data_IF_998475405796
#
_entry.id   IF_998475405796
#
_cell.length_a   1.000
_cell.length_b   1.000
_cell.length_c   1.000
_cell.angle_alpha   90.00
_cell.angle_beta   90.00
_cell.angle_gamma   90.00
#
_symmetry.space_group_name_H-M   'P 1'
#
loop_
_entity.id
_entity.type
_entity.pdbx_description
1 polymer ?
#
# COMPACT_ATOMS: atom_id res chain seq x y z
N UNK A 1 -9.12 2.52 21.44
CA UNK A 1 -8.08 2.87 20.29
C UNK A 1 -7.18 1.75 20.13
N UNK A 2 -7.10 1.15 18.67
CA UNK A 2 -6.27 -0.34 18.94
C UNK A 2 -5.21 0.38 17.99
N UNK A 3 -3.95 0.52 18.65
CA UNK A 3 -2.32 0.66 17.85
C UNK A 3 -1.65 -0.58 17.36
N UNK A 4 -1.56 -0.53 15.80
CA UNK A 4 -1.12 -1.21 15.16
C UNK A 4 0.08 -0.72 14.87
N UNK A 5 2.08 -1.15 15.20
CA UNK A 5 2.87 -0.91 14.59
C UNK A 5 3.44 -1.58 13.45
N UNK A 6 4.00 -0.30 12.40
CA UNK A 6 4.17 -0.72 10.79
C UNK A 6 5.57 0.02 10.65
N UNK A 7 6.67 -1.01 9.97
CA UNK A 7 7.43 0.09 9.72
C UNK A 7 7.35 0.95 8.57
N UNK A 8 6.43 1.02 7.60
CA UNK A 8 6.05 1.69 6.55
C UNK A 8 4.68 1.64 6.14
N UNK A 9 4.20 3.22 5.96
CA UNK A 9 2.59 3.17 5.81
C UNK A 9 2.54 4.08 4.15
N UNK A 10 1.82 3.29 3.27
CA UNK A 10 1.75 3.98 1.91
C UNK A 10 0.02 4.13 1.59
N UNK A 11 0.47 5.49 1.68
CA UNK A 11 -1.08 6.29 0.88
C UNK A 11 -1.26 5.94 -0.52
N UNK A 12 -2.14 5.15 -0.93
CA UNK A 12 -2.43 5.21 -2.23
C UNK A 12 -1.94 3.68 -2.75
N UNK A 13 -3.14 2.76 -3.24
CA UNK A 13 -3.00 1.77 -4.32
C UNK A 13 -2.72 1.58 -5.60
N UNK A 14 -2.28 2.39 -5.82
CA UNK A 14 -1.76 2.87 -7.42
C UNK A 14 -0.68 1.59 -7.55
N UNK A 15 -0.40 1.45 -9.16
CA UNK A 15 0.89 0.81 -9.59
C UNK A 15 2.24 1.22 -8.80
N UNK A 16 2.36 2.64 -8.70
CA UNK A 16 3.61 2.69 -7.53
C UNK A 16 3.48 2.53 -6.21
N UNK A 17 2.61 2.70 -5.80
CA UNK A 17 1.95 2.67 -4.23
C UNK A 17 1.79 0.95 -3.71
N UNK A 18 1.34 0.44 -4.52
CA UNK A 18 1.70 -1.42 -4.68
C UNK A 18 2.91 -2.05 -5.27
N UNK A 19 3.87 -1.12 -6.02
CA UNK A 19 4.98 -2.14 -6.70
C UNK A 19 5.97 -1.46 -5.01
N UNK A 20 6.00 -0.23 -4.74
CA UNK A 20 6.32 -0.09 -3.58
C UNK A 20 6.14 -0.88 -2.41
N UNK A 21 4.89 -1.73 -2.14
CA UNK A 21 4.35 -2.42 -0.97
C UNK A 21 5.07 -3.85 -0.96
N UNK A 22 4.80 -4.23 -2.32
CA UNK A 22 5.29 -5.30 -3.00
C UNK A 22 7.32 -5.66 -2.77
N UNK A 23 7.37 -4.72 -2.99
CA UNK A 23 9.60 -4.96 -2.80
C UNK A 23 9.72 -4.76 -1.00
N UNK A 24 8.99 -3.89 -0.57
CA UNK A 24 9.22 -3.63 1.06
C UNK A 24 8.83 -4.86 1.74
N UNK A 25 7.74 -5.36 1.38
CA UNK A 25 7.41 -6.44 2.47
C UNK A 25 8.42 -7.50 2.16
N UNK A 26 8.60 -7.69 0.92
CA UNK A 26 9.84 -8.78 0.19
C UNK A 26 10.96 -8.63 0.88
N UNK A 27 11.05 -7.26 1.58
CA UNK A 27 12.58 -6.88 2.59
C UNK A 27 12.42 -6.88 3.68
N UNK A 28 11.24 -7.71 4.04
CA UNK A 28 10.74 -8.23 5.43
C UNK A 28 9.99 -7.22 6.40
N UNK A 29 9.78 -5.83 5.58
CA UNK A 29 9.50 -5.34 6.41
C UNK A 29 7.59 -5.53 6.77
N UNK A 30 7.22 -4.90 7.69
CA UNK A 30 6.04 -4.86 7.83
C UNK A 30 5.38 -3.43 7.31
N UNK A 31 4.46 -3.19 6.56
CA UNK A 31 3.99 -2.42 5.39
C UNK A 31 2.37 -2.11 5.30
N UNK A 32 2.05 -0.94 5.99
CA UNK A 32 0.59 -0.89 5.63
C UNK A 32 0.64 -0.11 4.23
N UNK A 33 -0.25 -0.56 3.59
CA UNK A 33 -0.95 -0.36 2.24
C UNK A 33 -2.43 0.30 2.11
N UNK A 34 -2.84 1.66 2.36
CA UNK A 34 -4.03 1.81 2.18
C UNK A 34 -4.44 2.84 1.12
N UNK A 35 -5.91 2.45 0.62
CA UNK A 35 -6.37 3.41 -0.63
C UNK A 35 -8.06 3.54 -0.46
N UNK A 36 -8.00 4.62 -0.48
CA UNK A 36 -9.64 5.03 -0.49
C UNK A 36 -10.44 4.56 -0.87
N UNK A 37 -10.23 4.05 -1.94
CA UNK A 37 -11.08 3.20 -2.89
C UNK A 37 -11.59 1.74 -2.56
N UNK A 38 -12.79 1.40 -3.00
CA UNK A 38 -13.03 0.36 -2.85
C UNK A 38 -12.25 -0.96 -4.21
N UNK A 39 -11.67 -2.04 -4.36
CA UNK A 39 -11.50 -2.89 -5.46
C UNK A 39 -12.22 -3.53 -5.81
N UNK A 40 -12.34 -3.93 -7.07
CA UNK A 40 -11.42 -3.40 -8.22
C UNK A 40 -12.17 -1.93 -8.59
N UNK A 41 -11.12 -1.54 -8.97
CA UNK A 41 -11.62 0.14 -9.45
C UNK A 41 -10.73 0.04 -11.12
N UNK A 42 -11.64 1.13 -11.82
CA UNK A 42 -10.58 1.79 -12.71
C UNK A 42 -9.56 2.94 -12.48
N UNK A 43 -8.74 2.93 -12.96
CA UNK A 43 -7.45 4.05 -13.14
C UNK A 43 -6.86 4.49 -14.88
N UNK A 44 -7.47 5.76 -15.65
CA UNK A 44 -6.71 5.78 -16.20
C UNK A 44 -4.95 5.70 -16.27
N UNK A 45 -4.78 5.05 -16.97
CA UNK A 45 -3.20 5.02 -17.01
C UNK A 45 -2.51 6.17 -17.87
N UNK A 46 -1.67 6.67 -18.26
CA UNK A 46 -0.74 7.47 -18.79
C UNK A 46 0.49 7.75 -18.49
#
# INVERSE_FOLDING_TARGET
>A
MNTKKYDIIIVGAGPAGAAAAYYLAKQGLQVALIDKATFPREKTCG
#
